data_IF_330713677649
#
_entry.id   IF_330713677649
#
_cell.length_a   1.000
_cell.length_b   1.000
_cell.length_c   1.000
_cell.angle_alpha   90.00
_cell.angle_beta   90.00
_cell.angle_gamma   90.00
#
_symmetry.space_group_name_H-M   'P 1'
#
loop_
_entity.id
_entity.type
_entity.pdbx_description
1 polymer ?
#
# COMPACT_ATOMS: atom_id res chain seq x y z
N UNK A 1 25.24 -3.65 -26.03
CA UNK A 1 24.30 -4.24 -24.84
C UNK A 1 24.69 -5.47 -24.32
N UNK A 2 24.95 -5.88 -22.92
CA UNK A 2 25.29 -7.15 -22.35
C UNK A 2 23.67 -7.67 -22.55
N UNK A 3 24.45 -9.73 -23.03
CA UNK A 3 22.75 -9.92 -23.24
C UNK A 3 22.43 -10.57 -22.39
N UNK A 4 20.95 -10.53 -21.95
CA UNK A 4 20.26 -11.57 -20.91
C UNK A 4 20.28 -12.60 -21.00
N UNK A 5 21.25 -12.75 -20.19
CA UNK A 5 21.46 -14.22 -18.98
C UNK A 5 22.45 -13.87 -17.93
N UNK A 6 21.77 -13.55 -16.54
CA UNK A 6 22.30 -13.67 -15.35
C UNK A 6 21.80 -13.80 -14.34
N UNK A 7 21.10 -14.32 -14.64
CA UNK A 7 20.05 -14.88 -12.99
C UNK A 7 20.17 -16.41 -13.26
N UNK A 8 20.64 -16.84 -12.13
CA UNK A 8 20.57 -18.31 -11.69
C UNK A 8 19.40 -18.98 -10.66
N UNK A 9 18.65 -19.70 -10.93
CA UNK A 9 18.08 -20.16 -9.66
C UNK A 9 19.40 -21.43 -9.20
N UNK A 10 19.08 -21.26 -7.62
CA UNK A 10 19.61 -21.90 -6.98
C UNK A 10 18.82 -22.87 -6.30
N UNK A 11 17.90 -22.80 -5.81
CA UNK A 11 17.13 -23.34 -4.92
C UNK A 11 15.23 -22.87 -5.26
N UNK A 12 14.56 -23.98 -4.82
CA UNK A 12 13.13 -23.51 -4.93
C UNK A 12 12.55 -24.28 -3.89
N UNK A 13 11.37 -24.08 -2.68
CA UNK A 13 11.10 -24.85 -1.87
C UNK A 13 9.40 -23.89 -2.01
N UNK A 14 8.65 -24.63 -1.34
CA UNK A 14 7.68 -24.49 -0.50
C UNK A 14 7.77 -23.84 0.89
N UNK A 15 6.63 -22.75 1.55
CA UNK A 15 7.27 -22.47 2.66
C UNK A 15 5.55 -22.36 3.52
N UNK A 16 5.42 -23.12 4.41
CA UNK A 16 4.66 -23.53 5.22
C UNK A 16 4.32 -22.30 6.15
N UNK A 17 3.52 -22.05 6.54
CA UNK A 17 2.88 -21.18 7.92
C UNK A 17 3.35 -22.24 9.48
N UNK A 18 3.65 -21.49 10.24
CA UNK A 18 4.20 -22.28 11.58
C UNK A 18 3.29 -22.92 12.20
N UNK A 19 1.92 -22.42 12.31
CA UNK A 19 0.28 -22.58 12.77
C UNK A 19 -0.31 -22.76 12.33
N UNK A 20 -1.69 -23.92 12.50
CA UNK A 20 -2.23 -24.29 11.43
C UNK A 20 -3.81 -22.82 11.82
N UNK A 21 -3.67 -22.33 10.29
CA UNK A 21 -4.94 -21.34 10.51
C UNK A 21 -6.31 -22.13 11.37
N UNK A 22 -7.21 -21.05 11.76
CA UNK A 22 -8.44 -21.43 12.12
C UNK A 22 -9.24 -20.47 11.28
N UNK A 23 -8.95 -19.94 10.27
CA UNK A 23 -9.98 -18.43 9.78
C UNK A 23 -10.19 -19.48 8.36
N UNK A 24 -11.50 -19.07 8.50
CA UNK A 24 -12.75 -19.75 7.68
C UNK A 24 -12.61 -19.28 5.90
N UNK A 25 -12.95 -19.77 5.00
CA UNK A 25 -12.99 -19.42 4.33
C UNK A 25 -13.01 -17.68 4.01
N UNK A 26 -13.01 -17.11 3.05
CA UNK A 26 -12.86 -15.72 2.63
C UNK A 26 -13.38 -15.28 1.59
N UNK A 27 -15.13 -14.89 1.45
CA UNK A 27 -15.27 -14.81 0.02
C UNK A 27 -14.05 -12.94 -0.40
N UNK A 28 -14.03 -13.16 -1.63
CA UNK A 28 -13.97 -12.21 -2.60
C UNK A 28 -15.73 -11.19 -2.57
N UNK A 29 -14.50 -9.79 -2.00
CA UNK A 29 -15.99 -8.95 -2.16
C UNK A 29 -15.87 -8.22 -3.58
N UNK A 30 -17.05 -7.32 -3.92
CA UNK A 30 -17.36 -7.02 -4.66
C UNK A 30 -16.22 -5.88 -5.67
N UNK A 31 -15.88 -5.08 -4.77
CA UNK A 31 -14.40 -4.60 -4.64
C UNK A 31 -12.96 -5.10 -5.02
N UNK A 32 -12.68 -6.62 -4.90
CA UNK A 32 -11.81 -7.21 -4.99
C UNK A 32 -11.74 -8.23 -6.42
N UNK A 33 -13.35 -8.31 -6.84
CA UNK A 33 -13.29 -9.45 -8.02
C UNK A 33 -12.69 -8.48 -9.24
N UNK A 34 -13.02 -7.12 -10.03
CA UNK A 34 -12.57 -6.44 -10.71
C UNK A 34 -10.81 -6.94 -10.76
N UNK A 35 -9.94 -6.65 -9.52
CA UNK A 35 -8.85 -7.07 -9.10
C UNK A 35 -8.41 -8.48 -9.94
N UNK A 36 -9.09 -9.22 -10.55
CA UNK A 36 -8.46 -10.38 -10.41
C UNK A 36 -8.05 -10.52 -12.00
N UNK A 37 -8.40 -9.57 -12.97
CA UNK A 37 -7.63 -8.84 -14.36
C UNK A 37 -6.46 -8.35 -13.58
N UNK A 38 -6.21 -7.85 -12.75
CA UNK A 38 -4.71 -7.22 -12.67
C UNK A 38 -3.38 -8.21 -12.29
N UNK A 39 -2.41 -8.19 -12.82
CA UNK A 39 -0.80 -8.28 -12.15
C UNK A 39 -0.98 -8.73 -10.58
N UNK A 40 -0.44 -9.54 -10.79
CA UNK A 40 0.50 -9.63 -8.85
C UNK A 40 1.17 -8.38 -8.79
N UNK A 41 1.12 -7.68 -7.57
CA UNK A 41 1.66 -6.46 -7.22
C UNK A 41 3.32 -7.39 -7.09
N UNK A 42 4.58 -6.77 -7.60
CA UNK A 42 5.69 -6.80 -7.53
C UNK A 42 6.31 -5.69 -6.59
N UNK A 43 6.56 -5.71 -5.72
CA UNK A 43 7.39 -5.31 -4.58
C UNK A 43 8.37 -5.69 -4.08
N UNK A 44 10.12 -4.96 -3.88
CA UNK A 44 11.03 -5.63 -3.12
C UNK A 44 12.18 -4.48 -2.59
N UNK A 45 12.84 -4.53 -1.56
CA UNK A 45 13.64 -4.18 -1.06
C UNK A 45 15.13 -4.75 -1.62
N UNK A 46 15.76 -3.92 -1.79
CA UNK A 46 17.55 -3.98 -1.80
C UNK A 46 18.54 -3.75 -0.85
N UNK A 47 18.82 -4.46 -0.16
CA UNK A 47 19.79 -4.39 0.75
C UNK A 47 21.16 -4.88 0.71
N UNK A 48 22.22 -3.93 1.49
CA UNK A 48 23.35 -4.27 1.62
C UNK A 48 23.57 -5.70 2.23
N UNK A 49 24.93 -6.59 1.70
CA UNK A 49 24.89 -7.77 2.68
C UNK A 49 26.20 -7.91 3.77
N UNK A 50 26.14 -7.57 5.07
CA UNK A 50 27.63 -8.24 5.36
C UNK A 50 28.50 -9.34 5.16
N UNK A 51 29.61 -8.84 4.62
CA UNK A 51 30.50 -10.34 4.48
C UNK A 51 30.67 -11.08 5.44
N UNK A 52 30.17 -10.92 6.40
CA UNK A 52 30.30 -12.28 7.82
C UNK A 52 28.97 -12.64 7.88
N UNK A 53 27.62 -12.28 7.19
CA UNK A 53 26.63 -12.98 6.91
C UNK A 53 26.81 -14.19 5.58
N UNK A 54 26.65 -15.33 5.99
CA UNK A 54 26.40 -16.53 4.90
C UNK A 54 25.43 -16.51 4.27
N UNK A 55 24.97 -16.47 3.45
CA UNK A 55 23.68 -17.02 2.48
C UNK A 55 23.02 -17.70 2.91
N UNK A 56 23.69 -18.90 2.89
CA UNK A 56 22.94 -19.96 4.10
C UNK A 56 21.76 -19.72 5.19
N UNK A 57 22.96 -19.26 6.00
CA UNK A 57 22.32 -18.71 7.42
C UNK A 57 21.16 -17.63 7.23
N UNK A 58 21.17 -16.66 5.62
CA UNK A 58 20.01 -15.77 5.50
C UNK A 58 19.24 -16.59 5.01
N UNK A 59 19.17 -17.34 4.20
CA UNK A 59 17.86 -17.77 3.57
C UNK A 59 17.39 -18.69 5.04
N UNK A 60 17.74 -19.45 5.40
CA UNK A 60 17.72 -20.53 6.69
C UNK A 60 16.25 -19.45 7.50
N UNK A 61 17.19 -17.92 7.82
CA UNK A 61 16.51 -17.17 8.50
C UNK A 61 14.93 -16.99 7.97
N UNK A 62 15.27 -16.15 6.95
CA UNK A 62 14.69 -15.88 6.23
C UNK A 62 12.77 -16.75 5.60
N UNK A 63 13.69 -17.92 5.44
CA UNK A 63 12.50 -19.10 5.51
C UNK A 63 12.01 -19.32 6.73
N UNK A 64 12.14 -19.32 7.90
CA UNK A 64 11.63 -19.26 9.04
C UNK A 64 11.08 -18.66 9.28
N UNK A 65 11.58 -16.77 9.35
CA UNK A 65 10.76 -15.88 9.45
C UNK A 65 9.44 -15.81 8.51
N UNK A 66 9.24 -16.13 7.62
CA UNK A 66 8.48 -16.36 6.86
C UNK A 66 7.30 -17.04 6.74
N UNK A 67 7.92 -18.14 7.64
CA UNK A 67 6.90 -19.34 8.33
C UNK A 67 6.41 -18.73 9.21
N UNK A 68 6.92 -17.77 9.87
CA UNK A 68 5.86 -17.14 11.40
C UNK A 68 5.34 -16.01 11.10
N UNK A 69 5.20 -15.38 9.60
CA UNK A 69 5.01 -14.26 9.15
C UNK A 69 3.34 -14.77 8.69
N UNK A 70 3.67 -16.21 7.84
CA UNK A 70 2.21 -16.36 7.59
C UNK A 70 1.22 -17.20 7.89
N UNK A 71 1.64 -17.20 9.55
CA UNK A 71 0.35 -17.66 10.74
C UNK A 71 -0.32 -15.98 10.94
N UNK A 72 0.11 -15.14 10.97
CA UNK A 72 -0.36 -13.74 11.53
C UNK A 72 -0.98 -13.25 9.87
N UNK A 73 -0.74 -13.60 8.45
CA UNK A 73 -1.79 -13.82 7.33
C UNK A 73 -1.60 -14.73 6.45
N UNK A 74 -2.70 -15.35 7.18
CA UNK A 74 -3.06 -16.79 6.98
C UNK A 74 -3.54 -16.68 5.06
N UNK A 75 -4.74 -16.14 5.11
CA UNK A 75 -4.99 -15.52 3.19
C UNK A 75 -3.46 -16.03 2.45
N UNK A 76 -2.71 -15.43 3.07
CA UNK A 76 -1.12 -15.25 1.87
C UNK A 76 -0.73 -16.92 1.67
N UNK A 77 -1.18 -17.81 2.35
CA UNK A 77 -0.91 -19.06 2.63
C UNK A 77 -1.89 -19.84 2.08
N UNK A 78 -2.87 -19.40 1.50
CA UNK A 78 -4.48 -19.95 0.93
C UNK A 78 -4.83 -20.45 -0.54
N UNK A 79 -5.81 -20.49 -1.06
CA UNK A 79 -5.51 -20.92 -2.53
C UNK A 79 -6.89 -20.33 -2.77
N UNK A 80 -7.33 -19.92 -4.19
CA UNK A 80 -8.93 -19.30 -4.63
C UNK A 80 -9.10 -20.84 -4.97
N UNK A 81 -10.44 -20.60 -4.49
CA UNK A 81 -11.87 -21.68 -4.77
C UNK A 81 -12.90 -21.09 -5.53
N UNK A 82 -13.47 -22.11 -6.26
CA UNK A 82 -14.90 -21.02 -6.87
C UNK A 82 -15.79 -22.16 -6.36
N UNK A 83 -16.82 -21.84 -5.84
CA UNK A 83 -18.12 -22.52 -5.35
C UNK A 83 -18.97 -22.84 -6.67
N UNK A 84 -20.31 -23.42 -6.63
CA UNK A 84 -21.52 -24.26 -7.70
C UNK A 84 -22.18 -22.52 -7.51
N UNK A 85 -21.98 -21.97 -6.94
CA UNK A 85 -22.52 -20.45 -7.47
C UNK A 85 -21.86 -19.90 -8.05
N UNK A 86 -20.76 -19.96 -8.43
CA UNK A 86 -19.80 -18.73 -8.75
C UNK A 86 -19.32 -17.53 -8.15
N UNK A 87 -19.34 -17.92 -6.92
CA UNK A 87 -18.43 -16.72 -5.83
C UNK A 87 -16.81 -17.85 -5.87
N UNK A 88 -16.35 -16.81 -5.77
CA UNK A 88 -14.58 -17.16 -6.13
C UNK A 88 -14.48 -16.23 -4.50
N UNK A 89 -13.99 -17.12 -3.90
CA UNK A 89 -13.28 -17.03 -2.08
C UNK A 89 -11.91 -17.56 -2.02
N UNK A 90 -11.04 -17.69 -1.37
CA UNK A 90 -9.92 -18.03 -0.68
C UNK A 90 -10.00 -18.75 0.22
N UNK A 91 -9.49 -19.98 0.52
CA UNK A 91 -9.54 -21.06 1.02
C UNK A 91 -8.12 -20.98 2.35
N UNK A 92 -8.28 -20.84 3.31
CA UNK A 92 -6.87 -20.68 4.35
C UNK A 92 -6.72 -21.47 4.94
N UNK A 93 -6.19 -22.86 3.79
CA UNK A 93 -6.13 -24.05 4.22
C UNK A 93 -4.10 -24.12 4.73
N UNK A 94 -3.81 -23.44 4.61
CA UNK A 94 -2.07 -23.19 4.70
C UNK A 94 -1.66 -24.15 3.75
N UNK A 95 -1.38 -23.99 2.58
CA UNK A 95 -0.86 -24.43 1.53
C UNK A 95 0.11 -24.23 0.95
N UNK A 96 0.62 -23.10 1.69
CA UNK A 96 1.75 -22.56 1.74
C UNK A 96 2.37 -21.88 0.25
N UNK A 97 3.95 -21.06 0.47
CA UNK A 97 4.25 -20.43 -0.38
C UNK A 97 5.39 -20.54 -0.91
N UNK A 98 5.31 -20.07 -2.38
CA UNK A 98 6.88 -20.21 -3.11
C UNK A 98 8.14 -19.36 -2.62
N UNK A 99 8.74 -19.81 -2.33
CA UNK A 99 10.34 -19.25 -1.89
C UNK A 99 11.51 -19.65 -2.71
N UNK A 100 12.03 -18.98 -3.59
CA UNK A 100 13.07 -19.10 -4.70
C UNK A 100 14.56 -18.00 -3.85
N UNK A 101 15.57 -19.22 -3.67
CA UNK A 101 16.80 -18.22 -3.57
C UNK A 101 17.57 -18.11 -5.62
N UNK A 102 17.72 -17.38 -5.96
CA UNK A 102 18.36 -16.96 -6.91
C UNK A 102 19.79 -16.64 -6.46
N UNK A 103 20.70 -16.19 -7.77
CA UNK A 103 21.60 -15.60 -7.83
C UNK A 103 22.03 -15.17 -9.18
N UNK A 104 22.74 -13.66 -8.92
CA UNK A 104 23.41 -12.78 -9.98
C UNK A 104 24.43 -12.00 -9.67
N UNK A 105 25.24 -12.63 -9.34
CA UNK A 105 26.83 -11.91 -8.81
C UNK A 105 27.51 -11.20 -9.87
N UNK A 106 27.01 -10.94 -10.76
CA UNK A 106 27.72 -9.91 -11.54
C UNK A 106 26.60 -8.52 -11.80
N UNK A 107 25.84 -8.74 -10.89
CA UNK A 107 25.00 -7.55 -10.71
C UNK A 107 25.41 -6.87 -9.54
N UNK A 108 25.64 -5.36 -9.34
CA UNK A 108 25.53 -4.83 -8.16
C UNK A 108 24.68 -3.93 -7.73
N UNK A 109 24.41 -3.70 -6.11
CA UNK A 109 23.37 -2.65 -5.94
C UNK A 109 23.84 -1.26 -6.80
N UNK A 110 25.09 -0.59 -7.07
CA UNK A 110 25.08 0.25 -8.25
C UNK A 110 24.89 0.25 -9.07
N UNK A 111 25.08 -1.13 -9.81
CA UNK A 111 24.14 -1.03 -11.36
C UNK A 111 22.81 -1.25 -11.50
N UNK A 112 21.96 -1.21 -10.01
CA UNK A 112 20.65 -0.90 -10.03
C UNK A 112 19.89 0.50 -9.88
N UNK A 113 21.24 0.89 -8.66
CA UNK A 113 20.19 2.36 -8.73
C UNK A 113 21.18 3.50 -9.36
N UNK A 114 22.19 3.57 -9.82
CA UNK A 114 23.29 4.08 -11.04
C UNK A 114 22.28 4.60 -12.26
N UNK A 115 21.68 4.23 -12.79
CA UNK A 115 20.66 4.15 -14.12
C UNK A 115 19.91 5.26 -14.17
N UNK A 116 19.15 5.90 -15.11
CA UNK A 116 17.58 7.12 -15.07
C UNK A 116 16.85 5.99 -14.98
N UNK A 117 16.97 4.87 -15.27
CA UNK A 117 15.54 4.34 -15.44
C UNK A 117 15.20 3.06 -14.57
N UNK A 118 14.61 2.29 -14.35
CA UNK A 118 14.63 0.82 -13.73
C UNK A 118 14.96 -0.19 -14.73
N UNK A 119 16.63 -0.90 -14.27
CA UNK A 119 17.12 -1.66 -15.22
C UNK A 119 16.40 -3.26 -15.90
N UNK A 120 15.99 -3.68 -16.54
CA UNK A 120 15.02 -4.41 -17.09
C UNK A 120 15.64 -6.06 -15.99
N UNK A 121 16.46 -6.27 -15.86
CA UNK A 121 16.88 -6.80 -15.14
C UNK A 121 16.47 -7.36 -13.64
N UNK A 122 16.36 -6.24 -12.84
CA UNK A 122 15.12 -6.04 -12.24
C UNK A 122 13.48 -7.48 -12.06
N UNK A 123 13.02 -7.21 -13.46
CA UNK A 123 11.70 -8.27 -13.51
C UNK A 123 12.46 -9.60 -13.63
N UNK A 124 13.50 -9.80 -13.15
CA UNK A 124 14.10 -11.29 -13.19
C UNK A 124 14.30 -11.60 -11.78
N UNK A 125 14.09 -10.49 -10.86
CA UNK A 125 14.47 -10.67 -9.40
C UNK A 125 12.60 -11.26 -8.68
N UNK A 126 11.79 -10.95 -9.49
CA UNK A 126 10.67 -11.41 -8.94
C UNK A 126 9.83 -13.06 -9.65
N UNK A 127 9.46 -13.16 -9.06
CA UNK A 127 8.69 -14.70 -9.52
C UNK A 127 7.08 -14.28 -10.28
N UNK A 128 6.85 -14.90 -10.62
CA UNK A 128 5.20 -14.34 -11.19
C UNK A 128 5.29 -12.93 -12.18
N UNK A 129 6.08 -12.86 -12.05
CA UNK A 129 6.47 -11.44 -13.32
C UNK A 129 4.97 -12.30 -14.70
N UNK A 130 4.42 -10.88 -14.72
CA UNK A 130 3.39 -11.10 -15.95
C UNK A 130 1.74 -11.86 -15.29
N UNK A 131 1.73 -12.50 -14.00
CA UNK A 131 0.93 -13.27 -14.25
C UNK A 131 -0.12 -12.40 -13.18
N UNK A 132 -1.34 -12.82 -14.28
CA UNK A 132 -2.35 -11.95 -13.54
C UNK A 132 -3.55 -12.52 -12.44
N UNK A 133 -4.13 -12.20 -11.61
CA UNK A 133 -4.87 -12.48 -10.39
C UNK A 133 -5.48 -13.30 -10.47
N UNK A 134 -6.15 -13.50 -11.42
CA UNK A 134 -7.33 -14.97 -11.71
C UNK A 134 -6.00 -16.41 -11.24
N UNK A 135 -4.76 -16.20 -11.82
CA UNK A 135 -4.27 -17.43 -11.91
C UNK A 135 -4.07 -17.96 -10.24
N UNK A 136 -4.44 -17.25 -9.08
CA UNK A 136 -4.24 -17.54 -7.50
C UNK A 136 -5.36 -18.69 -7.84
N UNK A 137 -6.30 -19.61 -8.36
CA UNK A 137 -6.43 -21.06 -8.47
C UNK A 137 -5.75 -21.75 -9.02
N UNK A 138 -4.54 -21.52 -9.75
CA UNK A 138 -3.45 -22.42 -10.01
C UNK A 138 -2.16 -22.41 -9.63
N UNK A 139 -1.88 -20.94 -8.84
CA UNK A 139 -0.67 -20.81 -8.53
C UNK A 139 -0.66 -20.33 -6.94
N UNK A 140 0.51 -20.05 -6.37
CA UNK A 140 0.36 -19.37 -4.96
C UNK A 140 -0.29 -18.27 -4.91
N UNK A 141 -0.62 -18.05 -4.01
CA UNK A 141 -1.39 -16.61 -3.87
C UNK A 141 0.13 -15.26 -3.46
N UNK A 142 0.92 -15.69 -2.29
CA UNK A 142 2.47 -15.25 -2.64
C UNK A 142 3.55 -16.29 -2.92
N UNK A 143 4.73 -14.93 -3.72
CA UNK A 143 6.01 -15.76 -3.85
C UNK A 143 6.94 -14.93 -2.94
N UNK A 144 8.61 -15.10 -2.93
CA UNK A 144 9.15 -14.79 -2.17
C UNK A 144 10.20 -15.02 -2.65
N UNK A 145 11.13 -14.17 -3.45
CA UNK A 145 12.12 -14.55 -4.42
C UNK A 145 13.37 -13.91 -3.61
N UNK A 146 14.53 -14.73 -2.86
CA UNK A 146 15.84 -13.40 -2.56
C UNK A 146 16.94 -13.96 -3.68
N UNK A 147 17.60 -13.15 -4.28
CA UNK A 147 18.44 -12.72 -5.28
C UNK A 147 19.81 -12.38 -4.69
N UNK A 148 20.64 -13.35 -4.60
CA UNK A 148 21.88 -12.55 -3.96
C UNK A 148 22.65 -11.71 -5.36
N UNK A 149 23.43 -10.53 -4.98
CA UNK A 149 23.76 -9.91 -5.67
C UNK A 149 25.54 -9.99 -5.47
N UNK A 150 26.55 -9.39 -6.35
CA UNK A 150 28.15 -9.15 -6.14
C UNK A 150 27.92 -8.57 -4.96
N UNK A 151 26.92 -7.02 -4.14
CA UNK A 151 27.99 -6.50 -3.21
C UNK A 151 26.68 -6.39 -2.17
N UNK A 152 25.26 -7.50 -2.77
CA UNK A 152 23.95 -7.22 -1.98
C UNK A 152 22.95 -8.28 -1.81
N UNK A 153 21.75 -8.23 -1.70
CA UNK A 153 20.90 -8.86 -1.81
C UNK A 153 19.49 -7.79 -2.02
N UNK A 154 18.64 -8.88 -3.19
CA UNK A 154 17.30 -8.13 -3.30
C UNK A 154 16.33 -9.56 -2.72
N UNK A 155 15.29 -8.38 -2.32
CA UNK A 155 14.06 -9.52 -1.45
C UNK A 155 13.17 -9.18 -2.40
N UNK A 156 12.56 -9.71 -3.29
CA UNK A 156 11.11 -9.53 -4.24
C UNK A 156 10.17 -10.34 -3.58
N UNK A 157 8.81 -9.69 -3.81
CA UNK A 157 7.74 -10.20 -3.07
C UNK A 157 6.79 -10.35 -4.53
N UNK A 158 5.96 -11.39 -4.53
CA UNK A 158 4.96 -11.20 -5.64
C UNK A 158 3.27 -11.89 -4.95
N UNK A 159 2.64 -10.80 -5.11
CA UNK A 159 1.50 -11.07 -4.26
C UNK A 159 0.54 -11.17 -5.16
N UNK A 160 -0.85 -11.67 -4.93
CA UNK A 160 -2.05 -11.76 -5.93
C UNK A 160 -2.96 -10.20 -5.29
N UNK A 161 -3.14 -9.86 -6.60
CA UNK A 161 -3.43 -8.54 -6.61
C UNK A 161 -5.60 -8.17 -6.27
N UNK A 162 -6.14 -9.45 -6.22
CA UNK A 162 -7.24 -9.61 -5.76
C UNK A 162 -7.00 -10.32 -4.29
N UNK A 163 -6.37 -10.44 -3.44
CA UNK A 163 -6.34 -10.59 -2.30
C UNK A 163 -5.73 -9.58 -1.16
N UNK A 164 -5.07 -9.12 -1.62
CA UNK A 164 -4.22 -7.56 -1.26
C UNK A 164 -3.91 -6.56 -1.83
N UNK A 165 -4.01 -5.04 -1.43
CA UNK A 165 -3.95 -3.77 -1.96
C UNK A 165 -2.64 -3.46 -1.56
N UNK A 166 -1.82 -1.84 -2.03
CA UNK A 166 -1.14 -2.02 -1.84
C UNK A 166 -0.66 -1.44 -0.23
N UNK A 167 -1.28 -1.41 0.71
CA UNK A 167 -1.52 -0.78 2.44
C UNK A 167 -1.00 -2.19 2.63
N UNK A 168 -1.90 -3.25 2.56
CA UNK A 168 -1.95 -4.09 3.54
C UNK A 168 -0.80 -5.12 2.90
N UNK A 169 -0.31 -4.87 1.24
CA UNK A 169 1.09 -5.25 1.03
C UNK A 169 2.26 -5.16 1.64
N UNK A 170 2.09 -3.64 2.21
CA UNK A 170 3.36 -3.48 3.02
C UNK A 170 2.97 -3.75 4.32
N UNK A 171 1.96 -3.68 4.89
CA UNK A 171 1.60 -3.85 6.43
C UNK A 171 2.19 -5.61 6.19
N UNK A 172 1.72 -6.67 5.72
CA UNK A 172 2.52 -8.30 5.44
C UNK A 172 4.04 -7.83 5.37
N UNK A 173 5.05 -7.11 4.60
CA UNK A 173 6.31 -7.21 4.16
C UNK A 173 6.83 -6.65 5.45
N UNK A 174 6.53 -5.33 6.13
CA UNK A 174 6.49 -4.64 7.08
C UNK A 174 7.08 -6.12 8.25
N UNK A 175 6.08 -6.25 8.33
CA UNK A 175 5.68 -7.72 9.63
C UNK A 175 6.22 -8.61 9.32
N UNK A 176 6.98 -9.40 8.03
CA UNK A 176 7.81 -10.24 7.88
C UNK A 176 9.02 -9.80 8.03
N UNK A 177 9.43 -8.52 8.38
CA UNK A 177 10.90 -7.61 8.73
C UNK A 177 10.70 -7.71 10.44
N UNK A 178 9.64 -7.54 10.62
CA UNK A 178 9.44 -7.39 11.90
C UNK A 178 9.54 -8.71 13.07
N UNK A 179 9.14 -10.10 12.46
CA UNK A 179 9.45 -11.03 12.77
C UNK A 179 10.80 -11.54 12.71
N UNK A 180 11.44 -10.96 11.37
CA UNK A 180 12.78 -11.19 11.20
C UNK A 180 14.01 -10.57 12.10
N UNK A 181 13.53 -9.60 12.38
CA UNK A 181 14.65 -9.33 13.69
C UNK A 181 14.12 -9.46 14.98
N UNK A 182 13.15 -10.43 14.94
CA UNK A 182 12.76 -10.88 16.80
C UNK A 182 11.62 -10.66 17.46
N UNK A 183 10.86 -9.31 16.97
CA UNK A 183 10.37 -8.46 17.58
C UNK A 183 8.78 -9.24 18.14
N UNK A 184 8.29 -9.11 19.34
CA UNK A 184 7.63 -9.98 20.00
C UNK A 184 6.12 -9.48 19.93
N UNK A 185 5.95 -8.28 19.32
CA UNK A 185 4.47 -7.55 19.59
C UNK A 185 4.88 -6.93 18.31
N UNK A 186 4.11 -7.83 16.94
CA UNK A 186 3.77 -6.87 15.49
C UNK A 186 2.91 -5.79 16.15
N UNK A 187 3.38 -4.81 15.09
CA UNK A 187 3.02 -3.36 15.60
C UNK A 187 1.22 -3.18 14.73
N UNK A 188 1.24 -3.71 13.80
CA UNK A 188 0.03 -3.95 12.78
C UNK A 188 -0.56 -5.24 12.69
N UNK A 189 -1.48 -5.64 13.28
CA UNK A 189 -2.58 -6.54 13.05
C UNK A 189 -3.15 -6.45 12.42
N UNK A 190 -3.14 -7.60 11.17
CA UNK A 190 -4.07 -7.87 10.26
C UNK A 190 -5.45 -8.05 10.92
N UNK A 191 -6.94 -7.62 10.32
CA UNK A 191 -8.07 -8.20 10.66
C UNK A 191 -8.45 -8.31 9.67
N UNK A 192 -9.27 -9.93 9.63
CA UNK A 192 -9.84 -10.56 9.01
C UNK A 192 -11.38 -10.83 9.35
N UNK A 193 -11.94 -9.78 10.06
CA UNK A 193 -13.26 -10.06 10.42
C UNK A 193 -14.55 -9.78 9.36
N UNK A 194 -14.51 -11.19 8.28
CA UNK A 194 -15.74 -10.09 7.37
C UNK A 194 -14.57 -11.01 5.47
N UNK A 195 -15.63 -10.79 4.83
CA UNK A 195 -15.19 -10.50 3.41
C UNK A 195 -13.32 -9.73 3.46
N UNK A 196 -12.66 -10.43 2.30
CA UNK A 196 -11.58 -10.23 1.98
C UNK A 196 -11.42 -8.30 2.20
N UNK A 197 -12.32 -7.61 1.88
CA UNK A 197 -12.70 -6.18 1.77
C UNK A 197 -11.94 -6.13 3.17
N UNK A 198 -12.08 -6.62 3.93
CA UNK A 198 -11.62 -6.36 5.75
C UNK A 198 -10.03 -6.68 5.50
N UNK A 199 -9.70 -7.24 4.76
CA UNK A 199 -7.94 -7.36 4.52
C UNK A 199 -7.45 -6.41 4.08
N UNK A 200 -8.18 -5.44 2.88
CA UNK A 200 -7.55 -4.59 2.36
C UNK A 200 -8.29 -2.94 3.03
N UNK A 201 -8.73 -3.17 3.99
CA UNK A 201 -9.65 -1.81 4.69
C UNK A 201 -8.77 -1.25 5.64
N UNK A 202 -8.95 -0.24 5.57
CA UNK A 202 -8.14 1.07 6.35
C UNK A 202 -8.75 0.60 7.94
N UNK A 203 -9.32 -0.23 8.25
CA UNK A 203 -9.49 -0.36 9.60
C UNK A 203 -8.13 -0.12 10.57
N UNK A 204 -7.70 -0.95 10.63
CA UNK A 204 -6.07 -0.78 10.97
C UNK A 204 -5.55 0.39 11.76
N UNK A 205 -6.10 1.40 11.04
CA UNK A 205 -5.84 3.13 11.50
C UNK A 205 -6.62 3.57 12.31
N UNK A 206 -7.80 2.96 12.32
CA UNK A 206 -8.83 3.58 13.41
C UNK A 206 -9.28 3.04 14.96
N UNK A 207 -8.58 1.49 15.20
CA UNK A 207 -8.61 1.10 16.51
C UNK A 207 -7.49 2.09 17.50
N UNK A 208 -8.18 3.22 18.93
CA UNK A 208 -7.60 4.05 19.46
C UNK A 208 -6.51 2.43 20.14
N UNK A 209 -5.77 2.76 20.64
CA UNK A 209 -4.71 1.89 21.85
C UNK A 209 -6.16 2.03 22.78
N UNK A 210 -5.72 0.74 23.73
CA UNK A 210 -6.24 0.33 24.84
C UNK A 210 -5.87 1.83 26.19
N UNK A 211 -6.45 2.63 26.40
CA UNK A 211 -5.72 3.49 27.33
C UNK A 211 -5.61 2.70 28.49
N UNK A 212 -3.99 3.04 29.02
CA UNK A 212 -3.50 2.55 30.26
C UNK A 212 -5.27 2.90 31.56
N UNK A 213 -5.64 1.80 32.52
CA UNK A 213 -6.07 2.36 33.09
C UNK A 213 -5.72 2.95 34.46
N UNK A 214 -5.71 3.90 34.96
CA UNK A 214 -5.60 4.75 35.81
C UNK A 214 -5.95 4.02 36.83
N UNK A 215 -5.15 3.04 38.14
CA UNK A 215 -5.85 2.74 39.17
C UNK A 215 -4.73 1.33 39.61
N UNK A 216 -3.61 1.26 39.33
CA UNK A 216 -2.65 0.37 39.86
C UNK A 216 -1.18 1.21 40.02
N UNK A 217 -1.26 2.81 40.29
CA UNK A 217 -0.51 3.82 41.18
C UNK A 217 -0.49 4.49 42.47
N UNK A 218 -1.08 3.33 42.72
CA UNK A 218 -1.59 4.56 44.23
C UNK A 218 -1.45 3.79 45.26
N UNK A 219 -0.39 2.75 45.48
CA UNK A 219 -0.15 1.91 46.41
C UNK A 219 1.17 1.66 46.16
N UNK A 220 2.11 2.58 46.44
CA UNK A 220 3.31 2.64 47.35
C UNK A 220 3.98 4.31 47.06
N UNK A 221 3.68 4.94 48.31
CA UNK A 221 4.90 5.91 48.90
C UNK A 221 3.83 6.42 49.88
N UNK A 222 4.57 6.11 50.65
CA UNK A 222 4.45 6.50 52.40
C UNK A 222 6.28 6.02 52.69
N UNK A 223 6.71 7.08 52.84
CA UNK A 223 7.79 7.84 54.14
C UNK A 223 9.07 6.94 53.24
N UNK A 224 10.21 8.07 53.47
CA UNK A 224 11.14 8.66 54.44
C UNK A 224 12.14 9.86 54.16
N UNK A 225 12.10 10.82 54.43
CA UNK A 225 13.29 11.68 54.20
C UNK A 225 14.28 11.39 55.12
N UNK A 226 15.43 11.62 54.54
CA UNK A 226 15.96 13.07 55.27
C UNK A 226 17.29 13.93 54.26
N UNK A 227 17.34 15.00 54.71
CA UNK A 227 18.20 16.15 54.03
C UNK A 227 19.50 15.95 54.46
N UNK A 228 20.53 16.70 54.51
CA UNK A 228 21.29 17.14 54.85
C UNK A 228 21.71 19.02 54.29
N UNK A 229 22.36 19.71 55.48
CA UNK A 229 22.69 20.88 55.41
C UNK A 229 23.35 21.21 56.74
N UNK A 230 24.21 21.87 56.34
CA UNK A 230 25.91 22.83 56.94
C UNK A 230 27.05 22.15 57.14
N UNK A 231 28.13 23.22 56.17
CA UNK A 231 29.18 23.73 56.95
C UNK A 231 29.56 25.11 56.12
N UNK A 232 30.29 25.90 56.84
CA UNK A 232 30.80 27.56 56.68
C UNK A 232 32.04 27.12 55.92
N UNK A 233 32.53 28.64 55.27
CA UNK A 233 33.91 29.24 55.52
C UNK A 233 33.95 29.99 53.97
N UNK A 234 34.19 31.52 54.41
CA UNK A 234 34.81 32.33 53.69
C UNK A 234 35.24 32.20 52.26
N UNK A 235 34.34 34.12 52.06
CA UNK A 235 35.93 35.73 51.46
C UNK A 235 36.58 35.41 50.39
N UNK A 236 36.34 36.17 49.31
CA UNK A 236 36.89 37.02 48.30
C UNK A 236 37.12 36.95 46.96
N UNK A 237 37.61 37.80 46.06
CA UNK A 237 37.01 38.17 44.52
C UNK A 237 38.91 39.19 44.44
N UNK A 238 38.84 39.87 43.16
CA UNK A 238 38.96 39.44 42.25
C UNK A 238 40.32 39.31 41.48
N UNK A 239 41.25 39.09 40.09
CA UNK A 239 40.48 39.63 38.64
C UNK A 239 40.77 37.81 37.49
N UNK A 240 40.09 38.34 36.92
CA UNK A 240 40.72 38.05 35.03
C UNK A 240 41.43 37.01 34.41
N UNK A 241 40.80 36.12 33.82
CA UNK A 241 41.62 35.88 32.57
C UNK A 241 40.41 35.11 31.55
N UNK A 242 40.78 35.65 30.34
CA UNK A 242 40.17 35.07 29.23
C UNK A 242 39.95 33.71 28.92
N UNK A 243 38.71 33.26 27.84
CA UNK A 243 38.12 32.13 27.04
C UNK A 243 38.87 31.27 26.75
N UNK A 244 38.47 29.79 26.21
CA UNK A 244 36.71 30.12 25.55
C UNK A 244 36.31 28.52 25.66
N UNK A 245 34.99 29.36 25.20
CA UNK A 245 33.68 28.35 24.27
C UNK A 245 33.29 26.58 24.58
N UNK A 246 32.75 25.98 25.40
CA UNK A 246 32.11 24.79 24.79
C UNK A 246 30.54 25.19 24.61
N UNK A 247 30.00 24.50 23.57
CA UNK A 247 28.83 24.84 23.20
C UNK A 247 27.86 23.74 23.70
N UNK A 248 27.44 23.81 24.48
CA UNK A 248 26.70 21.82 24.93
C UNK A 248 25.16 22.28 24.15
N UNK A 249 24.61 21.18 23.40
CA UNK A 249 23.43 20.99 22.51
C UNK A 249 22.98 20.70 23.80
N UNK A 250 21.10 21.31 23.83
CA UNK A 250 20.16 20.93 24.46
C UNK A 250 19.24 19.61 23.27
N UNK A 251 18.26 18.45 24.34
CA UNK A 251 17.66 17.76 24.34
C UNK A 251 16.70 17.83 23.93
N UNK A 252 15.58 17.33 22.25
CA UNK A 252 14.56 18.06 21.78
C UNK A 252 13.52 17.73 22.46
N UNK A 253 12.42 18.41 23.24
CA UNK A 253 11.28 18.34 22.83
C UNK A 253 10.32 17.23 22.55
N UNK A 254 9.42 17.68 24.07
CA UNK A 254 8.01 17.22 24.43
C UNK A 254 7.01 18.32 23.58
N UNK A 255 5.81 17.10 22.82
CA UNK A 255 5.36 17.56 21.60
C UNK A 255 4.18 18.46 22.28
N UNK A 256 3.67 19.73 22.15
CA UNK A 256 2.94 20.52 22.61
C UNK A 256 1.05 20.04 22.03
N UNK A 257 0.22 20.92 22.71
CA UNK A 257 -1.16 20.03 22.30
C UNK A 257 -1.64 20.50 21.04
N UNK A 258 -0.63 21.50 20.29
CA UNK A 258 -1.41 22.21 18.87
C UNK A 258 -1.43 20.89 17.91
N UNK A 259 -0.05 20.35 18.08
CA UNK A 259 -0.26 18.70 17.18
C UNK A 259 -1.39 17.56 17.72
N UNK A 260 -1.92 17.81 18.89
CA UNK A 260 -2.73 16.79 19.37
C UNK A 260 -4.68 17.03 18.46
N UNK A 261 -4.69 18.82 18.49
CA UNK A 261 -6.25 18.60 17.83
C UNK A 261 -5.77 18.49 16.39
N UNK A 262 -4.50 18.39 15.14
CA UNK A 262 -4.33 17.87 13.73
C UNK A 262 -4.63 16.89 13.60
N UNK A 263 -4.83 15.59 14.39
CA UNK A 263 -5.21 13.99 13.88
C UNK A 263 -6.74 13.97 14.29
N UNK A 264 -7.52 14.72 14.68
CA UNK A 264 -8.88 14.38 14.76
C UNK A 264 -10.10 14.90 14.12
N UNK A 265 -9.14 15.79 12.34
CA UNK A 265 -9.91 15.99 11.46
C UNK A 265 -9.70 15.76 10.08
N UNK A 266 -9.25 14.15 10.09
CA UNK A 266 -8.54 13.34 9.00
C UNK A 266 -9.99 13.47 7.81
N UNK A 267 -10.35 14.53 7.30
CA UNK A 267 -10.52 14.39 5.79
C UNK A 267 -9.98 13.62 4.81
N UNK A 268 -10.91 12.55 4.40
CA UNK A 268 -9.92 11.68 3.26
C UNK A 268 -8.45 12.32 2.58
N UNK A 269 -7.68 11.09 3.16
CA UNK A 269 -6.30 11.89 2.31
C UNK A 269 -5.55 12.27 1.37
N UNK A 270 -4.90 12.81 0.57
CA UNK A 270 -4.31 12.90 -0.56
C UNK A 270 -4.02 11.92 -0.84
N UNK A 271 -3.26 11.15 -0.03
CA UNK A 271 -2.75 9.91 -0.04
C UNK A 271 -3.54 8.30 -0.74
N UNK A 272 -5.39 8.25 -0.32
CA UNK A 272 -5.97 8.01 -0.70
C UNK A 272 -6.48 7.94 -2.08
N UNK A 273 -6.33 9.72 -2.67
CA UNK A 273 -6.82 9.86 -4.20
C UNK A 273 -5.81 9.73 -4.64
N UNK A 274 -4.67 9.86 -4.20
CA UNK A 274 -3.93 9.22 -5.04
C UNK A 274 -3.22 7.66 -5.38
N UNK A 275 -3.86 6.73 -4.42
CA UNK A 275 -4.38 5.52 -4.60
C UNK A 275 -5.29 4.86 -5.78
N UNK A 276 -6.17 5.75 -5.43
CA UNK A 276 -7.21 5.08 -6.23
C UNK A 276 -7.05 5.88 -8.10
N UNK A 277 -6.04 6.96 -8.06
CA UNK A 277 -5.50 7.79 -9.28
C UNK A 277 -4.63 6.78 -9.87
N UNK A 278 -3.54 5.77 -9.17
CA UNK A 278 -2.84 5.02 -8.95
C UNK A 278 -3.01 3.64 -9.86
N UNK A 279 -4.58 2.80 -9.33
CA UNK A 279 -5.45 1.93 -9.68
C UNK A 279 -5.81 2.31 -10.88
N UNK A 280 -6.39 3.78 -10.90
CA UNK A 280 -7.04 3.87 -12.30
C UNK A 280 -5.95 3.84 -13.42
N UNK A 281 -4.90 4.63 -13.41
CA UNK A 281 -3.85 4.63 -14.21
C UNK A 281 -2.93 3.47 -14.65
N UNK A 282 -3.45 2.36 -13.70
CA UNK A 282 -3.00 1.14 -14.01
C UNK A 282 -3.60 0.38 -14.73
N UNK A 283 -5.31 0.05 -13.86
CA UNK A 283 -6.25 0.10 -15.40
C UNK A 283 -6.26 0.52 -16.61
N UNK A 284 -5.95 1.73 -16.90
CA UNK A 284 -5.98 2.31 -17.99
C UNK A 284 -4.63 1.42 -18.61
N UNK A 285 -3.50 1.63 -18.57
CA UNK A 285 -2.49 1.41 -18.91
C UNK A 285 -2.76 0.17 -19.04
N UNK A 286 -2.95 -1.35 -18.62
CA UNK A 286 -3.41 -2.47 -18.75
C UNK A 286 -4.31 -2.65 -19.80
N UNK A 287 -5.65 -1.98 -20.09
CA UNK A 287 -6.20 -1.33 -21.15
C UNK A 287 -5.53 -1.17 -22.53
N UNK A 288 -4.68 -0.15 -22.53
CA UNK A 288 -4.04 0.21 -23.94
C UNK A 288 -2.71 -0.95 -23.85
N UNK A 289 -2.46 -2.05 -23.61
CA UNK A 289 -1.83 -3.29 -23.74
C UNK A 289 -2.09 -4.39 -24.53
N UNK A 290 -4.08 -3.96 -23.87
CA UNK A 290 -4.62 -5.28 -24.49
C UNK A 290 -5.11 -4.66 -25.61
N UNK A 291 -5.26 -3.66 -25.79
CA UNK A 291 -6.96 -3.31 -27.27
C UNK A 291 -5.77 -2.75 -28.09
N UNK A 292 -4.66 -3.60 -28.78
CA UNK A 292 -4.40 -3.72 -30.14
C UNK A 292 -5.83 -4.13 -31.22
N UNK A 293 -7.08 -4.17 -30.84
CA UNK A 293 -7.94 -4.75 -31.44
C UNK A 293 -9.09 -3.17 -31.97
N UNK A 294 -9.15 -2.46 -32.89
CA UNK A 294 -10.26 -1.91 -32.86
C UNK A 294 -11.05 -1.02 -32.07
N UNK A 295 -10.54 -0.01 -31.13
CA UNK A 295 -11.39 0.93 -30.32
C UNK A 295 -11.70 1.68 -31.03
N UNK A 296 -13.02 1.87 -31.29
CA UNK A 296 -13.79 2.97 -32.20
C UNK A 296 -13.56 4.33 -31.45
N UNK A 297 -12.75 5.00 -32.62
CA UNK A 297 -12.13 6.56 -32.12
C UNK A 297 -13.59 7.18 -31.18
N UNK A 298 -14.25 6.92 -31.70
CA UNK A 298 -15.84 7.48 -30.36
C UNK A 298 -16.33 7.25 -29.21
N UNK A 299 -15.66 6.56 -28.74
CA UNK A 299 -15.31 5.52 -27.39
C UNK A 299 -14.51 6.11 -27.15
N UNK A 300 -13.34 6.33 -27.19
CA UNK A 300 -11.80 6.77 -26.67
C UNK A 300 -12.16 8.44 -26.80
N UNK A 301 -12.51 9.18 -27.50
CA UNK A 301 -13.26 10.56 -27.36
C UNK A 301 -14.01 10.60 -26.14
N UNK A 302 -14.83 9.67 -25.62
CA UNK A 302 -16.27 9.88 -24.81
C UNK A 302 -15.42 9.29 -23.51
N UNK A 303 -14.62 8.61 -23.29
CA UNK A 303 -13.95 8.72 -22.16
C UNK A 303 -13.42 9.49 -22.11
N UNK A 304 -12.34 10.20 -22.62
CA UNK A 304 -11.75 11.32 -22.75
C UNK A 304 -12.32 12.61 -22.02
N UNK A 305 -13.56 13.07 -22.34
CA UNK A 305 -14.62 13.96 -22.38
C UNK A 305 -14.59 13.59 -20.61
N UNK A 306 -15.04 12.20 -20.22
CA UNK A 306 -15.88 12.05 -19.36
C UNK A 306 -14.11 12.18 -17.94
N UNK A 307 -13.43 11.54 -18.19
CA UNK A 307 -12.21 12.12 -17.33
C UNK A 307 -11.56 13.62 -17.06
N UNK A 308 -11.76 14.63 -18.38
CA UNK A 308 -12.00 15.62 -17.87
C UNK A 308 -12.78 16.45 -17.09
N UNK A 309 -14.03 15.90 -17.25
CA UNK A 309 -15.21 16.16 -16.63
C UNK A 309 -15.08 16.42 -15.32
N UNK A 310 -14.54 14.77 -14.58
CA UNK A 310 -14.15 14.37 -13.09
C UNK A 310 -12.87 15.32 -12.67
N UNK A 311 -11.83 15.25 -13.96
CA UNK A 311 -10.69 16.22 -13.29
C UNK A 311 -10.77 17.55 -12.95
N UNK A 312 -11.62 18.37 -13.77
CA UNK A 312 -11.95 19.68 -13.92
C UNK A 312 -12.95 19.67 -12.03
N UNK A 313 -13.97 19.19 -11.61
CA UNK A 313 -14.72 18.69 -10.79
C UNK A 313 -13.72 17.99 -9.22
N UNK A 314 -12.99 17.30 -9.54
CA UNK A 314 -11.91 16.90 -8.75
C UNK A 314 -10.65 18.41 -8.09
N UNK A 315 -10.77 19.11 -9.32
CA UNK A 315 -9.58 19.82 -8.36
C UNK A 315 -10.26 21.05 -8.16
N UNK A 316 -11.57 21.25 -8.35
CA UNK A 316 -12.32 21.99 -8.03
C UNK A 316 -12.27 22.17 -6.43
N UNK A 317 -12.46 20.62 -6.13
CA UNK A 317 -13.34 20.61 -5.15
C UNK A 317 -12.19 20.74 -4.19
N UNK A 318 -10.91 20.09 -4.39
CA UNK A 318 -9.72 20.33 -3.59
C UNK A 318 -9.08 22.05 -3.54
N UNK A 319 -9.27 23.12 -4.46
CA UNK A 319 -8.77 24.30 -4.32
C UNK A 319 -9.87 25.17 -4.01
N UNK A 320 -11.24 25.02 -3.58
CA UNK A 320 -12.14 25.72 -3.38
C UNK A 320 -12.03 26.35 -2.36
N UNK A 321 -11.35 25.87 -0.44
CA UNK A 321 -10.60 26.60 0.01
C UNK A 321 -9.78 28.29 -0.45
N UNK A 322 -8.78 27.37 -1.10
CA UNK A 322 -7.73 28.45 -1.82
C UNK A 322 -7.80 29.53 -2.77
N UNK A 323 -8.87 28.85 -3.64
CA UNK A 323 -8.82 29.71 -4.66
C UNK A 323 -10.24 29.98 -5.60
N UNK A 324 -11.03 30.53 -4.87
CA UNK A 324 -12.81 30.43 -5.15
C UNK A 324 -13.28 31.33 -6.50
N UNK A 325 -12.03 31.92 -7.17
CA UNK A 325 -12.66 32.51 -8.58
C UNK A 325 -11.70 31.01 -9.56
N UNK A 326 -11.16 30.52 -9.17
CA UNK A 326 -10.16 29.59 -10.06
C UNK A 326 -11.22 27.62 -10.00
N UNK A 327 -11.59 28.02 -8.66
CA UNK A 327 -12.87 26.98 -8.62
C UNK A 327 -14.46 27.06 -9.30
N UNK A 328 -14.26 28.63 -9.01
CA UNK A 328 -16.11 28.64 -10.05
C UNK A 328 -15.47 28.61 -11.74
N UNK A 329 -14.76 29.18 -12.07
CA UNK A 329 -14.52 28.78 -13.40
C UNK A 329 -13.98 27.32 -13.86
N UNK A 330 -13.69 26.70 -12.99
CA UNK A 330 -13.58 24.92 -12.86
C UNK A 330 -14.29 23.91 -13.30
N UNK A 331 -15.69 24.94 -12.15
CA UNK A 331 -16.80 24.29 -12.46
C UNK A 331 -17.37 24.47 -13.44
N UNK A 332 -17.69 26.00 -13.85
CA UNK A 332 -17.97 26.49 -15.23
C UNK A 332 -17.36 25.74 -16.36
N UNK A 333 -15.99 25.42 -16.58
CA UNK A 333 -15.71 24.48 -17.71
C UNK A 333 -15.99 22.96 -17.38
N UNK A 334 -16.28 22.30 -16.40
CA UNK A 334 -16.55 21.01 -16.14
C UNK A 334 -17.59 20.33 -16.56
N UNK A 335 -19.32 21.94 -16.46
CA UNK A 335 -20.26 21.65 -17.01
C UNK A 335 -20.72 22.11 -18.39
N UNK A 336 -19.83 22.85 -18.95
CA UNK A 336 -19.30 23.07 -20.50
C UNK A 336 -18.95 22.00 -21.15
N UNK A 337 -17.82 21.35 -20.54
CA UNK A 337 -17.16 19.56 -21.26
C UNK A 337 -18.42 19.00 -21.18
N UNK A 338 -19.03 18.33 -19.61
CA UNK A 338 -20.26 17.63 -19.66
C UNK A 338 -21.31 17.50 -20.44
N UNK A 339 -22.14 19.19 -20.64
CA UNK A 339 -22.78 19.35 -21.94
C UNK A 339 -22.17 18.81 -23.40
N UNK A 340 -21.13 19.09 -23.54
CA UNK A 340 -19.92 18.88 -25.19
C UNK A 340 -20.42 17.48 -24.76
N UNK A 341 -19.64 16.46 -24.23
CA UNK A 341 -19.61 14.98 -23.65
C UNK A 341 -20.70 14.17 -24.30
N UNK A 342 -21.89 14.64 -23.38
CA UNK A 342 -23.19 14.24 -23.44
C UNK A 342 -23.75 14.18 -24.91
N UNK A 343 -23.35 15.64 -25.82
CA UNK A 343 -24.30 15.77 -27.39
C UNK A 343 -23.27 14.91 -27.56
N UNK A 344 -22.01 14.49 -28.02
CA UNK A 344 -21.28 13.65 -28.55
C UNK A 344 -21.67 12.24 -28.12
N UNK A 345 -22.11 12.02 -27.00
CA UNK A 345 -22.72 10.53 -26.43
C UNK A 345 -24.05 10.36 -27.34
N UNK A 346 -24.82 11.42 -27.87
CA UNK A 346 -26.24 11.10 -28.54
C UNK A 346 -25.44 10.92 -29.74
N UNK A 347 -24.68 11.61 -30.71
CA UNK A 347 -24.39 11.77 -31.93
C UNK A 347 -23.28 10.27 -32.03
N UNK A 348 -23.18 9.48 -31.17
CA UNK A 348 -22.14 8.56 -31.61
C UNK A 348 -23.61 7.16 -31.68
N UNK A 349 -23.12 6.30 -32.77
CA UNK A 349 -23.95 5.16 -32.98
C UNK A 349 -23.87 4.43 -31.81
N UNK A 350 -24.76 4.25 -30.99
CA UNK A 350 -24.26 2.95 -29.80
C UNK A 350 -25.79 2.29 -29.54
N UNK A 351 -25.70 1.17 -29.26
CA UNK A 351 -26.97 0.46 -29.20
C UNK A 351 -28.44 1.04 -28.50
N UNK A 352 -29.79 1.21 -28.64
CA UNK A 352 -30.66 1.34 -28.95
C UNK A 352 -30.56 1.19 -27.05
N UNK A 353 -30.45 0.26 -25.91
CA UNK A 353 -30.72 -0.08 -24.97
C UNK A 353 -29.95 1.16 -23.99
N UNK A 354 -28.73 1.44 -24.50
CA UNK A 354 -27.49 2.85 -23.98
C UNK A 354 -28.29 3.99 -24.28
N UNK A 355 -28.98 3.93 -25.67
CA UNK A 355 -29.26 5.49 -25.88
C UNK A 355 -30.48 5.98 -25.29
N UNK A 356 -31.45 4.76 -24.59
CA UNK A 356 -32.75 4.81 -24.06
C UNK A 356 -32.23 5.50 -22.50
N UNK A 357 -31.36 4.69 -22.07
CA UNK A 357 -30.69 4.76 -20.93
C UNK A 357 -29.79 6.47 -20.29
N UNK A 358 -29.47 6.75 -21.32
CA UNK A 358 -29.00 8.40 -21.66
C UNK A 358 -29.89 9.33 -22.15
N UNK A 359 -30.72 9.00 -22.58
CA UNK A 359 -32.35 9.36 -22.61
C UNK A 359 -32.69 9.84 -21.65
N UNK A 360 -33.08 8.74 -20.15
CA UNK A 360 -33.73 8.14 -19.36
C UNK A 360 -33.17 9.40 -17.99
N UNK A 361 -31.69 9.51 -17.94
CA UNK A 361 -30.80 10.26 -17.15
C UNK A 361 -31.03 11.73 -17.77
N UNK A 362 -31.08 12.34 -18.77
CA UNK A 362 -30.95 13.41 -18.72
C UNK A 362 -32.60 14.30 -18.56
N UNK A 363 -33.67 14.00 -18.90
CA UNK A 363 -35.03 14.01 -18.62
C UNK A 363 -35.47 13.82 -16.97
N UNK A 364 -34.44 12.78 -16.07
CA UNK A 364 -34.66 13.12 -14.77
C UNK A 364 -33.76 14.02 -14.16
N UNK A 365 -32.66 14.22 -14.84
CA UNK A 365 -31.97 15.45 -14.51
C UNK A 365 -32.25 17.11 -14.45
N UNK A 366 -33.11 16.81 -15.63
CA UNK A 366 -33.77 18.04 -16.10
C UNK A 366 -34.91 18.32 -15.20
N UNK A 367 -35.75 17.42 -14.45
CA UNK A 367 -36.96 17.29 -13.74
C UNK A 367 -36.29 17.34 -12.22
N UNK A 368 -35.08 17.24 -11.73
CA UNK A 368 -34.46 17.60 -10.63
C UNK A 368 -34.34 18.97 -10.54
N UNK A 369 -33.73 19.53 -11.92
CA UNK A 369 -33.04 20.82 -11.81
C UNK A 369 -34.16 22.02 -11.59
N UNK A 370 -35.68 21.24 -12.57
CA UNK A 370 -37.02 22.43 -12.77
C UNK A 370 -37.56 22.40 -11.59
N UNK A 371 -37.56 21.43 -10.71
CA UNK A 371 -38.43 21.05 -9.36
C UNK A 371 -37.23 22.13 -8.19
N UNK A 372 -35.75 21.75 -7.96
CA UNK A 372 -35.17 22.44 -7.51
C UNK A 372 -34.68 24.26 -7.79
N UNK A 373 -35.78 24.33 -8.65
CA UNK A 373 -35.85 26.14 -9.22
C UNK A 373 -37.42 26.44 -9.49
N UNK A 374 -38.21 25.67 -8.70
CA UNK A 374 -39.38 25.99 -8.36
C UNK A 374 -40.23 25.82 -7.25
N UNK A 375 -39.00 25.16 -5.95
CA UNK A 375 -39.45 25.16 -5.34
C UNK A 375 -38.30 26.25 -4.41
#
# INVERSE_FOLDING_TARGET
>A
MPSATSLTIVSKCTVFPDQKSILQDLKLSVSDLPMLSCHYILKGGLFTRPPTLSMDSLISHLKQSLSQTLSHFPPLAGRFNTDSDGHIYITCNGAGVDFIHATATNISIQDILYPLHVPDCIKGFFTFESTVSYQGHYKPILAVQVTELADGVFIGCSMNHSVIDGTSFWNSFNTFAEVSRGIDKISRQADFSGEISSFQSLRALLSPAPSPHIDDLEAQSSQTQPSPSNTTSESQAPPSQESPSVVREPLPHTISESQRNNILDAKPGLNTLLSLFVVAFEIISQYKQVAESETNNSISLLSLGTAAIFGCLLTSHFIREKMQNACRVLEKVAFFLAATTFFFAIATPCPLGIRCAIWAVYIISLIVIAICNFL
#
